data_IF_628648536542
#
_entry.id   IF_628648536542
#
_cell.length_a   1.000
_cell.length_b   1.000
_cell.length_c   1.000
_cell.angle_alpha   90.00
_cell.angle_beta   90.00
_cell.angle_gamma   90.00
#
_symmetry.space_group_name_H-M   'P 1'
#
loop_
_entity.id
_entity.type
_entity.pdbx_description
1 polymer ?
#
# COMPACT_ATOMS: atom_id res chain seq x y z
N UNK A 1 -23.26 -6.61 -5.73
CA UNK A 1 -21.45 -6.01 -6.53
C UNK A 1 -20.38 -6.75 -5.13
N UNK A 2 -19.10 -7.16 -5.76
CA UNK A 2 -18.18 -7.42 -4.62
C UNK A 2 -17.56 -6.51 -4.71
N UNK A 3 -17.19 -6.43 -3.23
CA UNK A 3 -16.02 -5.81 -2.83
C UNK A 3 -14.43 -6.19 -2.53
N UNK A 4 -13.18 -5.69 -3.57
CA UNK A 4 -11.69 -6.13 -3.59
C UNK A 4 -11.35 -5.47 -2.79
N UNK A 5 -9.52 -5.84 -2.43
CA UNK A 5 -8.89 -5.22 -2.03
C UNK A 5 -8.30 -5.83 -2.12
N UNK A 6 -6.68 -4.83 -3.13
CA UNK A 6 -5.36 -5.35 -4.01
C UNK A 6 -4.52 -4.26 -2.40
N UNK A 7 -3.66 -5.01 -1.87
CA UNK A 7 -2.33 -4.56 -0.47
C UNK A 7 -1.59 -4.80 -1.16
N UNK A 8 -0.95 -3.15 -1.83
CA UNK A 8 0.64 -3.56 -2.17
C UNK A 8 1.02 -2.96 -1.02
N UNK A 9 2.60 -3.93 -0.84
CA UNK A 9 3.10 -4.11 0.32
C UNK A 9 4.74 -3.26 -0.07
N UNK A 10 5.05 -2.69 0.48
CA UNK A 10 6.22 -1.64 0.11
C UNK A 10 7.49 -2.43 2.07
N UNK A 11 8.73 -2.04 1.17
CA UNK A 11 9.82 -2.26 2.22
C UNK A 11 11.11 -0.87 1.86
N UNK A 12 11.29 -0.88 2.73
CA UNK A 12 12.74 0.64 2.53
C UNK A 12 13.58 0.43 3.92
N UNK A 13 14.46 1.62 4.30
CA UNK A 13 15.28 2.03 5.16
C UNK A 13 14.18 2.88 5.76
N UNK A 14 14.61 3.10 7.26
CA UNK A 14 14.10 3.99 7.83
C UNK A 14 14.85 4.11 9.42
N UNK A 15 15.84 5.04 9.64
CA UNK A 15 16.54 5.35 10.85
C UNK A 15 17.73 4.23 10.78
N UNK A 16 17.94 3.82 9.71
CA UNK A 16 19.02 2.22 9.58
C UNK A 16 18.13 1.20 9.85
N UNK A 17 17.16 0.87 10.00
CA UNK A 17 15.94 -0.14 10.34
C UNK A 17 15.32 -0.63 8.76
N UNK A 18 15.19 -1.96 8.48
CA UNK A 18 14.11 -2.60 7.86
C UNK A 18 12.59 -1.93 8.29
N UNK A 19 11.50 -1.59 7.51
CA UNK A 19 10.52 -0.87 7.40
C UNK A 19 9.85 -1.12 6.29
N UNK A 20 8.55 -1.82 7.06
CA UNK A 20 7.38 -2.14 5.63
C UNK A 20 5.89 -1.05 6.18
N UNK A 21 6.04 -0.92 4.82
CA UNK A 21 4.11 -0.11 4.78
C UNK A 21 3.34 -0.45 3.99
N UNK A 22 1.84 -0.34 3.99
CA UNK A 22 1.23 -1.00 2.40
C UNK A 22 0.34 0.20 2.44
N UNK A 23 -0.17 0.15 0.99
CA UNK A 23 -0.91 0.54 -0.12
C UNK A 23 -2.31 0.17 0.13
N UNK A 24 -3.37 0.28 0.36
CA UNK A 24 -4.36 -0.37 0.44
C UNK A 24 -5.94 0.29 -0.55
N UNK A 25 -5.78 -0.73 -1.53
CA UNK A 25 -6.78 -0.30 -3.00
C UNK A 25 -8.17 -0.75 -2.82
N UNK A 26 -9.18 -0.18 -2.28
CA UNK A 26 -10.78 -0.66 -2.11
C UNK A 26 -11.02 -0.47 -3.66
N UNK A 27 -12.01 -1.72 -4.55
CA UNK A 27 -12.62 -1.81 -5.56
C UNK A 27 -13.61 -2.22 -5.87
N UNK A 28 -15.00 -2.31 -6.46
CA UNK A 28 -15.94 -2.88 -6.28
C UNK A 28 -16.17 -2.88 -7.59
N UNK A 29 -17.47 -4.52 -8.10
CA UNK A 29 -17.77 -4.53 -9.44
C UNK A 29 -17.62 -6.33 -9.22
N UNK A 30 -16.92 -6.66 -10.48
CA UNK A 30 -17.20 -7.70 -10.91
C UNK A 30 -15.68 -8.05 -11.27
N UNK A 31 -14.63 -8.88 -11.08
CA UNK A 31 -13.57 -9.06 -11.62
C UNK A 31 -13.13 -10.47 -12.16
N UNK A 32 -13.38 -10.85 -13.19
CA UNK A 32 -13.40 -12.11 -13.52
C UNK A 32 -12.09 -12.49 -13.12
N UNK A 33 -11.75 -14.08 -12.72
CA UNK A 33 -10.74 -14.58 -12.29
C UNK A 33 -9.25 -14.56 -13.07
N UNK A 34 -9.45 -14.65 -14.67
CA UNK A 34 -8.60 -14.15 -15.95
C UNK A 34 -8.02 -13.07 -15.80
N UNK A 35 -8.37 -12.13 -15.19
CA UNK A 35 -7.95 -10.68 -14.83
C UNK A 35 -7.27 -9.96 -13.92
N UNK A 36 -6.97 -11.31 -13.00
CA UNK A 36 -6.36 -11.07 -11.43
C UNK A 36 -4.84 -10.77 -11.72
N UNK A 37 -4.20 -11.31 -12.63
CA UNK A 37 -3.18 -10.83 -12.91
C UNK A 37 -2.72 -9.48 -13.60
N UNK A 38 -3.39 -9.24 -14.27
CA UNK A 38 -3.90 -7.73 -15.23
C UNK A 38 -4.05 -6.76 -13.99
N UNK A 39 -4.62 -6.71 -12.99
CA UNK A 39 -5.18 -5.93 -12.47
C UNK A 39 -4.25 -5.99 -10.86
N UNK A 40 -3.01 -6.50 -10.94
CA UNK A 40 -2.34 -6.33 -10.11
C UNK A 40 -1.22 -5.95 -10.39
N UNK A 41 -0.89 -6.35 -11.98
CA UNK A 41 0.34 -5.55 -12.67
C UNK A 41 -0.36 -3.68 -12.88
N UNK A 42 -1.48 -3.47 -13.02
CA UNK A 42 -1.67 -2.28 -13.41
C UNK A 42 -1.36 -1.47 -11.62
N UNK A 43 -1.45 -2.06 -10.82
CA UNK A 43 -1.30 -1.21 -9.47
C UNK A 43 0.21 -1.61 -8.97
N UNK A 44 0.44 -2.71 -9.44
CA UNK A 44 2.44 -2.63 -9.40
C UNK A 44 2.53 -1.86 -10.46
N UNK A 45 2.59 -1.13 -11.82
CA UNK A 45 3.13 0.04 -12.34
C UNK A 45 2.92 1.08 -11.86
N UNK A 46 2.03 1.32 -11.41
CA UNK A 46 0.97 2.44 -10.11
C UNK A 46 2.33 2.90 -9.40
N UNK A 47 2.14 1.68 -8.35
CA UNK A 47 2.83 1.78 -6.39
C UNK A 47 4.47 1.79 -7.70
N UNK A 48 5.28 1.43 -8.73
CA UNK A 48 6.45 1.62 -8.64
C UNK A 48 6.52 3.22 -9.21
N UNK A 49 5.75 3.30 -10.20
CA UNK A 49 6.13 4.28 -10.98
C UNK A 49 5.89 5.96 -10.03
N UNK A 50 4.44 5.75 -9.24
CA UNK A 50 4.60 7.16 -8.12
C UNK A 50 5.20 7.15 -7.10
N UNK A 51 6.15 5.91 -6.19
CA UNK A 51 6.74 5.88 -5.44
C UNK A 51 8.48 6.05 -6.65
N UNK A 52 9.26 7.10 -5.72
CA UNK A 52 10.51 7.46 -5.82
C UNK A 52 11.84 6.89 -5.46
N UNK A 53 12.68 5.75 -6.19
CA UNK A 53 13.52 5.16 -5.58
C UNK A 53 15.17 5.80 -6.10
N UNK A 54 14.56 7.04 -6.66
CA UNK A 54 16.38 7.50 -7.31
C UNK A 54 17.27 6.14 -7.92
N UNK A 55 16.69 5.06 -8.46
CA UNK A 55 17.20 3.67 -9.07
C UNK A 55 18.42 3.81 -7.79
N UNK A 56 18.18 3.29 -7.02
CA UNK A 56 18.58 2.62 -5.57
C UNK A 56 18.07 1.79 -4.95
N UNK A 57 18.55 0.30 -4.85
CA UNK A 57 17.85 -0.92 -4.40
C UNK A 57 17.58 -0.72 -2.89
N UNK A 58 18.41 0.08 -2.27
CA UNK A 58 18.38 -0.05 -0.76
C UNK A 58 17.78 1.42 -0.54
N UNK A 59 16.89 1.71 -1.54
CA UNK A 59 15.91 2.89 -1.29
C UNK A 59 14.51 2.46 -1.12
N UNK A 60 14.55 1.15 -1.26
CA UNK A 60 13.26 0.34 -0.76
C UNK A 60 12.58 -0.06 -2.17
N UNK A 61 11.32 -0.94 -2.07
CA UNK A 61 10.29 -1.38 -3.21
C UNK A 61 9.14 -2.10 -2.68
N UNK A 62 8.04 -2.16 -3.92
CA UNK A 62 7.14 -3.05 -3.91
C UNK A 62 7.75 -4.83 -3.77
N UNK A 63 7.14 -5.22 -2.52
CA UNK A 63 8.00 -6.45 -2.61
C UNK A 63 6.42 -7.46 -2.61
N UNK A 64 5.37 -7.04 -2.65
CA UNK A 64 4.19 -7.82 -2.52
C UNK A 64 3.02 -7.08 -2.89
N UNK A 65 2.14 -7.47 -4.06
CA UNK A 65 0.43 -7.12 -3.85
C UNK A 65 0.01 -8.51 -3.91
N UNK A 66 -1.04 -8.18 -2.42
CA UNK A 66 -2.25 -9.21 -2.60
C UNK A 66 -3.57 -8.66 -2.91
N UNK A 67 -4.25 -9.50 -3.79
CA UNK A 67 -5.78 -9.15 -4.01
C UNK A 67 -6.44 -10.13 -3.09
N UNK A 68 -7.43 -9.71 -2.71
CA UNK A 68 -8.53 -10.46 -1.78
C UNK A 68 -9.73 -10.05 -2.41
N UNK A 69 -10.79 -11.12 -2.35
CA UNK A 69 -12.55 -10.62 -2.51
C UNK A 69 -12.66 -10.70 -1.12
N UNK A 70 -13.50 -9.81 -0.86
CA UNK A 70 -14.57 -9.64 0.75
C UNK A 70 -15.06 -10.82 1.16
N UNK A 71 -15.57 -11.72 -0.05
CA UNK A 71 -16.61 -12.35 -0.01
C UNK A 71 -15.49 -13.97 0.55
N UNK A 72 -14.45 -14.16 0.14
CA UNK A 72 -13.75 -14.83 0.79
C UNK A 72 -12.90 -15.06 2.10
N UNK A 73 -13.43 -14.16 3.05
CA UNK A 73 -13.41 -14.31 4.41
C UNK A 73 -11.87 -13.78 4.91
N UNK A 74 -11.16 -13.40 3.93
CA UNK A 74 -9.95 -12.10 4.43
C UNK A 74 -8.93 -13.56 3.64
N UNK A 75 -8.74 -14.58 2.86
CA UNK A 75 -7.47 -14.93 2.52
C UNK A 75 -7.42 -14.51 0.95
N UNK A 76 -6.04 -14.10 0.48
CA UNK A 76 -5.79 -13.14 -1.03
C UNK A 76 -6.27 -14.54 -1.81
N UNK A 77 -6.94 -14.33 -2.59
CA UNK A 77 -7.09 -15.20 -4.36
C UNK A 77 -6.63 -15.07 -5.47
N UNK A 78 -5.68 -13.67 -4.84
CA UNK A 78 -4.39 -13.66 -5.95
C UNK A 78 -3.10 -13.14 -5.11
N UNK A 79 -2.13 -13.52 -5.69
CA UNK A 79 -0.63 -13.02 -4.62
C UNK A 79 0.63 -13.23 -5.87
N UNK A 80 1.18 -11.47 -5.98
CA UNK A 80 2.41 -11.33 -6.54
C UNK A 80 3.69 -10.94 -5.62
N UNK A 81 4.60 -11.94 -5.83
CA UNK A 81 5.81 -11.63 -4.79
C UNK A 81 6.77 -11.42 -5.83
N UNK A 82 7.52 -9.96 -5.71
CA UNK A 82 8.04 -9.66 -6.53
C UNK A 82 9.90 -10.03 -5.64
N UNK A 83 10.51 -9.83 -4.76
CA UNK A 83 11.46 -9.96 -3.92
C UNK A 83 11.31 -10.53 -2.52
N UNK A 84 11.93 -11.02 -1.76
CA UNK A 84 12.12 -11.05 -0.27
C UNK A 84 12.74 -9.99 0.58
N UNK A 85 11.56 -9.22 0.90
CA UNK A 85 11.71 -8.21 1.76
C UNK A 85 12.77 -8.27 3.05
N UNK A 86 12.84 -9.55 3.34
CA UNK A 86 14.50 -9.88 4.55
C UNK A 86 15.37 -9.56 4.15
N UNK A 87 15.91 -9.66 2.40
CA UNK A 87 16.74 -9.80 2.16
C UNK A 87 17.23 -8.83 0.99
N UNK A 88 18.06 -7.35 1.95
CA UNK A 88 18.32 -6.01 1.27
C UNK A 88 18.78 -6.12 0.07
N UNK A 89 19.61 -6.92 -0.37
CA UNK A 89 20.37 -7.43 -1.81
C UNK A 89 19.31 -7.46 -2.80
N UNK A 90 18.46 -8.50 -2.48
CA UNK A 90 17.39 -8.74 -3.35
C UNK A 90 16.21 -7.63 -3.66
N UNK A 91 16.60 -6.18 -2.97
CA UNK A 91 15.19 -5.19 -3.16
C UNK A 91 15.44 -4.37 -4.77
N UNK A 92 14.04 -4.76 -5.13
CA UNK A 92 13.95 -3.80 -6.24
C UNK A 92 13.57 -2.69 -6.38
N UNK A 93 14.11 -1.57 -6.71
CA UNK A 93 14.05 -0.39 -6.44
C UNK A 93 12.67 0.28 -6.78
N UNK A 94 12.02 1.30 -6.86
CA UNK A 94 10.94 2.56 -7.32
C UNK A 94 11.33 2.37 -8.75
N UNK A 95 10.66 2.77 -9.63
CA UNK A 95 11.41 3.37 -11.36
C UNK A 95 10.36 5.03 -10.91
N UNK A 96 9.77 5.32 -10.34
CA UNK A 96 9.88 6.66 -10.43
C UNK A 96 9.14 7.20 -12.01
N UNK A 97 8.22 6.65 -12.56
CA UNK A 97 7.71 7.12 -14.14
C UNK A 97 7.06 8.24 -13.99
N UNK A 98 6.00 8.29 -12.72
CA UNK A 98 5.03 9.40 -12.60
C UNK A 98 5.43 10.63 -12.86
N UNK A 99 7.38 10.76 -12.09
CA UNK A 99 7.35 11.69 -11.85
C UNK A 99 8.17 12.35 -13.44
N UNK A 100 8.08 14.17 -13.87
CA UNK A 100 9.02 14.40 -14.79
C UNK A 100 10.45 14.61 -14.17
N UNK A 101 11.13 13.68 -15.01
CA UNK A 101 12.69 13.85 -14.67
C UNK A 101 13.47 15.24 -14.31
N UNK A 102 13.92 14.80 -12.78
CA UNK A 102 14.35 16.26 -12.64
C UNK A 102 14.87 15.76 -10.99
N UNK A 103 14.93 14.70 -10.38
CA UNK A 103 15.68 14.79 -8.80
C UNK A 103 16.52 13.75 -8.86
N UNK A 104 17.55 13.96 -7.59
CA UNK A 104 18.87 12.30 -7.85
C UNK A 104 18.66 12.14 -6.60
N UNK A 105 17.59 11.91 -5.51
CA UNK A 105 17.43 11.35 -4.47
C UNK A 105 16.50 11.13 -3.80
N UNK A 106 16.00 10.38 -3.14
CA UNK A 106 14.04 10.52 -2.50
C UNK A 106 14.56 11.04 -0.82
N UNK A 107 13.30 11.61 -0.68
CA UNK A 107 13.58 11.98 1.46
C UNK A 107 13.88 10.43 1.96
N UNK A 108 14.72 10.25 2.72
CA UNK A 108 14.91 9.32 3.69
C UNK A 108 13.64 9.46 5.05
N UNK A 109 13.52 10.69 5.48
CA UNK A 109 12.24 10.25 6.26
C UNK A 109 11.54 9.39 5.80
N UNK A 110 10.60 8.69 6.37
CA UNK A 110 9.50 7.30 6.01
C UNK A 110 8.16 8.28 6.19
N UNK A 111 8.12 9.03 7.26
CA UNK A 111 7.32 9.66 7.69
C UNK A 111 6.54 10.94 6.49
N UNK A 112 7.39 11.58 5.94
CA UNK A 112 7.22 12.41 4.35
C UNK A 112 6.46 11.54 3.66
N UNK A 113 5.18 12.08 3.19
CA UNK A 113 4.46 11.10 2.10
C UNK A 113 3.66 11.86 1.15
N UNK A 114 3.86 11.91 -0.47
CA UNK A 114 2.75 12.31 -0.82
C UNK A 114 1.84 12.24 -1.08
N UNK A 115 -0.17 13.05 -0.61
CA UNK A 115 -1.22 12.64 -0.47
C UNK A 115 -1.42 12.53 -1.98
N UNK A 116 -2.49 11.68 -1.99
CA UNK A 116 -3.46 11.41 -3.56
C UNK A 116 -4.68 11.10 -3.19
N UNK A 117 -5.33 11.88 -3.22
CA UNK A 117 -7.05 11.83 -3.05
C UNK A 117 -7.94 11.78 -4.04
N UNK A 118 -9.43 10.84 -4.35
CA UNK A 118 -10.08 11.42 -5.10
C UNK A 118 -11.29 11.49 -4.39
N UNK A 119 -12.57 11.96 -4.92
CA UNK A 119 -13.87 12.56 -4.42
C UNK A 119 -14.57 11.61 -4.34
N UNK A 120 -15.29 11.13 -3.22
CA UNK A 120 -16.22 9.73 -3.31
C UNK A 120 -17.67 10.58 -2.41
N UNK A 121 -18.64 11.32 -3.03
CA UNK A 121 -19.46 11.81 -2.66
C UNK A 121 -19.70 12.34 -1.22
N UNK A 122 -20.79 12.47 -0.74
CA UNK A 122 -21.22 12.84 0.85
C UNK A 122 -21.20 12.30 1.61
N UNK A 123 -20.61 12.00 3.14
CA UNK A 123 -21.53 11.25 3.92
C UNK A 123 -22.78 11.97 4.21
N UNK A 124 -23.33 11.10 5.36
CA UNK A 124 -25.04 11.50 6.02
C UNK A 124 -24.93 12.90 6.15
N UNK A 125 -24.19 13.58 6.91
CA UNK A 125 -24.57 15.16 7.27
C UNK A 125 -23.63 16.01 6.38
N UNK A 126 -23.52 15.36 5.01
CA UNK A 126 -23.38 16.23 3.88
C UNK A 126 -21.79 16.72 3.68
N UNK A 127 -20.89 16.37 4.47
CA UNK A 127 -19.87 16.23 4.40
C UNK A 127 -19.17 15.65 3.67
N UNK A 128 -18.06 16.38 2.58
CA UNK A 128 -17.39 15.56 1.14
C UNK A 128 -16.82 13.94 2.27
N UNK A 129 -16.46 13.36 1.20
CA UNK A 129 -15.92 12.27 1.30
C UNK A 129 -14.86 11.90 0.48
N UNK A 130 -13.66 11.13 1.01
CA UNK A 130 -12.41 10.89 -0.21
C UNK A 130 -12.17 9.92 0.10
N UNK A 131 -11.61 8.90 -0.79
CA UNK A 131 -10.51 7.90 -0.43
C UNK A 131 -9.16 8.77 -0.89
N UNK A 132 -7.81 8.26 0.09
CA UNK A 132 -6.95 8.83 0.58
C UNK A 132 -5.79 7.76 0.44
N UNK A 133 -4.89 8.04 -0.30
CA UNK A 133 -3.46 7.36 -0.41
C UNK A 133 -2.35 7.85 0.02
N UNK A 134 -1.10 7.51 0.24
CA UNK A 134 0.03 7.75 0.91
C UNK A 134 1.33 7.30 0.75
N UNK A 135 2.15 8.09 -0.57
CA UNK A 135 2.91 7.34 -0.59
C UNK A 135 4.43 7.72 -0.44
N UNK A 136 4.87 6.84 0.26
CA UNK A 136 6.44 7.02 1.30
C UNK A 136 7.96 6.94 0.68
N UNK A 137 8.21 7.12 -0.10
CA UNK A 137 9.19 7.40 -1.45
C UNK A 137 8.38 8.44 -2.00
N UNK A 138 9.37 9.82 -1.75
CA UNK A 138 9.29 11.25 -2.79
C UNK A 138 10.38 11.41 -3.26
N UNK A 139 10.42 12.44 -3.86
CA UNK A 139 11.97 12.72 -4.61
C UNK A 139 12.42 14.01 -3.23
N UNK A 140 13.57 14.12 -3.02
CA UNK A 140 14.03 15.07 -2.02
C UNK A 140 13.85 16.71 -2.74
N UNK A 141 12.75 17.58 -2.36
CA UNK A 141 12.87 19.00 -2.45
C UNK A 141 13.83 19.70 -2.34
N UNK A 142 13.71 20.24 -3.30
CA UNK A 142 15.08 21.37 -3.57
C UNK A 142 14.59 22.48 -2.48
N UNK A 143 15.95 22.17 -1.04
CA UNK A 143 16.09 23.22 -0.19
C UNK A 143 14.94 23.64 0.69
N UNK A 144 15.35 23.77 1.98
CA UNK A 144 14.20 24.78 2.38
C UNK A 144 14.03 26.12 2.28
N UNK A 145 12.58 26.12 1.91
CA UNK A 145 11.98 27.75 1.68
C UNK A 145 10.97 27.56 0.41
N UNK A 146 11.12 26.48 -0.05
CA UNK A 146 9.40 25.82 -0.80
C UNK A 146 8.29 25.85 -0.58
N UNK A 147 7.56 27.08 -1.21
CA UNK A 147 6.03 27.08 -0.52
C UNK A 147 5.41 25.39 -1.32
N UNK A 148 6.14 24.91 -2.16
CA UNK A 148 5.24 23.66 -2.88
C UNK A 148 6.30 22.55 -2.67
N UNK A 149 6.19 21.42 -2.82
CA UNK A 149 7.35 20.18 -2.68
C UNK A 149 7.18 20.04 -4.17
N UNK A 150 5.54 19.55 -4.59
CA UNK A 150 5.23 19.27 -6.21
C UNK A 150 5.06 20.63 -7.05
N UNK A 151 5.66 20.36 -7.98
CA UNK A 151 5.24 21.52 -8.87
C UNK A 151 4.29 21.12 -9.90
N UNK A 152 3.26 22.51 -10.44
CA UNK A 152 2.21 21.79 -11.06
C UNK A 152 2.39 20.72 -12.22
N UNK A 153 3.44 20.34 -12.80
CA UNK A 153 3.55 19.66 -14.19
C UNK A 153 3.55 18.23 -13.80
N UNK A 154 4.54 18.32 -12.06
CA UNK A 154 4.55 16.84 -11.65
C UNK A 154 3.20 16.46 -11.20
N UNK A 155 2.47 17.28 -10.63
CA UNK A 155 1.11 17.01 -10.24
C UNK A 155 0.38 16.64 -11.17
N UNK A 156 0.45 17.18 -12.08
CA UNK A 156 -0.56 16.75 -13.61
C UNK A 156 -0.14 15.58 -14.37
N UNK A 157 1.20 15.14 -13.89
CA UNK A 157 1.97 13.71 -14.49
C UNK A 157 1.55 12.81 -13.75
N UNK A 158 1.43 13.00 -12.40
CA UNK A 158 1.04 11.44 -11.37
C UNK A 158 -0.03 11.61 -11.49
N UNK A 159 -1.05 12.11 -11.74
CA UNK A 159 -2.38 12.41 -11.53
C UNK A 159 -3.14 11.83 -12.68
N UNK A 160 -2.34 11.88 -14.17
CA UNK A 160 -2.41 11.11 -14.91
C UNK A 160 -2.27 9.91 -15.27
N UNK A 161 -1.00 9.68 -14.60
CA UNK A 161 -0.42 8.39 -14.72
C UNK A 161 -1.30 7.42 -13.74
N UNK A 162 -1.33 7.86 -12.23
CA UNK A 162 -2.16 7.08 -11.51
C UNK A 162 -4.21 6.86 -12.13
N UNK A 163 -4.40 7.89 -12.82
CA UNK A 163 -5.51 7.90 -13.21
C UNK A 163 -5.65 6.95 -14.47
N UNK A 164 -4.40 6.53 -15.24
CA UNK A 164 -4.33 5.81 -16.49
C UNK A 164 -4.66 3.98 -15.75
N UNK A 165 -3.44 3.93 -14.61
CA UNK A 165 -3.49 2.40 -14.15
C UNK A 165 -4.46 2.19 -13.35
N UNK A 166 -5.51 2.97 -13.04
CA UNK A 166 -6.75 2.81 -12.28
C UNK A 166 -7.96 2.69 -12.96
N UNK A 167 -8.06 3.35 -13.90
CA UNK A 167 -8.71 3.21 -15.36
C UNK A 167 -8.73 1.76 -15.66
N UNK A 168 -7.70 0.93 -15.96
CA UNK A 168 -7.19 -0.26 -16.45
C UNK A 168 -7.63 -1.65 -15.77
N UNK A 169 -7.80 -1.33 -14.29
CA UNK A 169 -8.59 -1.90 -13.26
C UNK A 169 -10.17 -1.77 -13.50
N UNK A 170 -10.51 -0.32 -13.44
CA UNK A 170 -11.72 -0.28 -14.09
C UNK A 170 -12.69 -0.54 -14.66
N UNK A 171 -11.73 -0.66 -15.81
CA UNK A 171 -12.22 -1.22 -17.33
C UNK A 171 -12.34 -3.26 -17.47
N UNK A 172 -11.39 -3.60 -16.65
CA UNK A 172 -11.62 -4.96 -15.85
C UNK A 172 -12.88 -5.72 -15.37
N UNK A 173 -13.66 -3.96 -15.08
CA UNK A 173 -15.20 -4.34 -14.62
C UNK A 173 -15.01 -4.03 -12.64
N UNK A 174 -14.14 -3.34 -12.15
CA UNK A 174 -13.57 -3.02 -10.71
C UNK A 174 -13.19 -2.02 -10.81
N UNK A 175 -14.05 -1.05 -10.66
CA UNK A 175 -13.72 0.68 -10.62
C UNK A 175 -13.19 1.00 -8.65
N UNK A 176 -12.52 2.00 -8.75
CA UNK A 176 -11.75 2.24 -7.30
C UNK A 176 -13.05 2.25 -6.77
N UNK A 177 -13.28 1.87 -5.42
CA UNK A 177 -14.58 2.27 -4.72
C UNK A 177 -14.61 0.93 -3.80
N UNK A 178 -15.88 1.34 -3.04
CA UNK A 178 -16.57 0.11 -2.51
C UNK A 178 -18.06 -0.04 -2.59
N UNK A 179 -18.51 -0.98 -2.13
CA UNK A 179 -20.20 -1.24 -2.63
C UNK A 179 -21.02 -0.51 -2.09
N UNK A 180 -20.80 1.37 -1.00
CA UNK A 180 -21.36 2.04 -1.09
C UNK A 180 -21.03 3.60 -1.69
N UNK A 181 -20.10 3.37 -2.52
CA UNK A 181 -19.61 4.86 -2.66
C UNK A 181 -18.37 4.03 -3.88
N UNK A 182 -18.00 5.04 -4.77
CA UNK A 182 -17.34 5.15 -6.00
C UNK A 182 -16.30 5.99 -6.07
N UNK A 183 -15.25 6.31 -6.45
CA UNK A 183 -13.99 7.27 -6.26
C UNK A 183 -14.58 7.78 -7.48
N UNK A 184 -14.21 9.13 -7.86
CA UNK A 184 -14.19 9.97 -8.70
C UNK A 184 -13.25 9.22 -9.59
N UNK A 185 -13.22 9.93 -11.11
CA UNK A 185 -12.14 8.92 -12.12
C UNK A 185 -10.82 9.79 -12.00
N UNK A 186 -10.92 11.18 -11.36
CA UNK A 186 -9.26 11.75 -11.70
C UNK A 186 -9.15 12.06 -10.03
N UNK A 187 -7.86 11.56 -9.40
CA UNK A 187 -7.23 11.99 -8.46
C UNK A 187 -6.87 13.46 -8.28
N UNK A 188 -6.84 14.12 -7.13
CA UNK A 188 -6.20 15.38 -7.11
C UNK A 188 -4.65 14.87 -6.18
N UNK A 189 -3.49 15.55 -6.43
CA UNK A 189 -2.30 15.62 -5.90
C UNK A 189 -1.93 16.49 -5.10
N UNK A 190 -1.88 16.30 -3.73
CA UNK A 190 -1.03 17.57 -3.01
C UNK A 190 -0.15 18.49 -2.99
N UNK A 191 -0.04 19.66 -3.45
CA UNK A 191 1.71 20.27 -3.75
C UNK A 191 2.06 20.21 -2.99
N UNK A 192 2.10 19.84 -1.44
CA UNK A 192 3.05 19.76 -0.52
C UNK A 192 2.95 18.80 0.11
N UNK A 193 4.54 17.61 0.52
CA UNK A 193 4.65 16.52 1.17
C UNK A 193 3.48 16.81 2.88
N UNK A 194 2.61 15.46 2.82
CA UNK A 194 2.23 15.42 3.78
C UNK A 194 3.18 14.82 5.38
N UNK A 195 2.71 15.09 6.37
CA UNK A 195 3.30 13.52 7.17
C UNK A 195 2.00 12.79 7.66
N UNK A 196 2.60 11.59 7.31
CA UNK A 196 1.74 10.40 7.45
C UNK A 196 2.43 9.34 8.22
N UNK A 197 1.98 9.21 9.52
CA UNK A 197 2.10 8.39 10.22
C UNK A 197 2.08 6.86 10.08
N UNK A 198 2.87 6.24 9.19
CA UNK A 198 2.68 4.32 9.09
C UNK A 198 1.77 3.88 9.99
N UNK A 199 0.28 3.45 10.13
CA UNK A 199 -0.15 2.73 11.16
C UNK A 199 0.52 1.60 11.52
N UNK A 200 1.29 1.40 12.34
CA UNK A 200 1.78 0.26 13.13
C UNK A 200 1.19 -0.63 13.23
N UNK A 201 1.08 -1.53 12.54
CA UNK A 201 -0.29 -2.80 12.46
C UNK A 201 -0.16 -3.41 14.48
N UNK A 202 -1.68 -2.73 14.63
CA UNK A 202 -2.03 -2.86 16.03
C UNK A 202 -1.73 -4.09 16.73
N UNK A 203 -0.35 -4.54 17.16
CA UNK A 203 -0.52 -5.21 18.14
C UNK A 203 -1.38 -5.45 18.49
N UNK A 204 -2.45 -6.78 18.42
CA UNK A 204 -3.24 -6.77 19.17
C UNK A 204 -3.12 -7.51 20.21
N UNK A 205 -2.92 -7.27 21.22
CA UNK A 205 -2.97 -7.89 23.00
C UNK A 205 -3.40 -8.93 23.06
N UNK A 206 -2.78 -9.91 22.60
CA UNK A 206 -3.56 -11.60 22.79
C UNK A 206 -4.80 -10.91 23.79
N UNK A 207 -5.37 -10.97 23.85
CA UNK A 207 -7.00 -11.61 24.98
C UNK A 207 -6.27 -12.37 25.82
N UNK A 208 -6.51 -11.74 26.99
CA UNK A 208 -5.77 -13.09 28.23
C UNK A 208 -6.21 -14.44 28.50
N UNK A 209 -7.37 -14.95 27.36
CA UNK A 209 -7.90 -15.89 27.24
C UNK A 209 -6.75 -16.88 26.02
N UNK A 210 -6.62 -15.96 25.01
CA UNK A 210 -5.14 -16.93 24.02
C UNK A 210 -3.51 -17.14 24.85
N UNK A 211 -3.49 -16.37 25.68
CA UNK A 211 -2.62 -16.11 26.53
C UNK A 211 -2.72 -17.19 27.36
N UNK A 212 -3.47 -17.63 28.07
CA UNK A 212 -3.72 -19.18 29.13
C UNK A 212 -3.51 -20.13 28.03
N UNK A 213 -4.09 -20.67 26.99
CA UNK A 213 -3.87 -21.62 25.93
C UNK A 213 -2.27 -22.03 25.86
N UNK A 214 -1.61 -21.02 25.60
CA UNK A 214 -0.22 -20.98 25.39
C UNK A 214 0.97 -21.61 26.87
N UNK A 215 0.10 -21.22 28.14
CA UNK A 215 0.77 -22.05 29.25
C UNK A 215 0.54 -23.12 29.58
N UNK A 216 -1.19 -23.66 29.55
CA UNK A 216 -1.66 -24.80 29.20
C UNK A 216 -0.83 -25.95 28.75
N UNK A 217 0.03 -25.56 27.14
CA UNK A 217 0.60 -26.80 26.73
C UNK A 217 1.50 -27.14 27.08
N UNK A 218 2.59 -26.31 27.92
CA UNK A 218 3.87 -26.84 28.93
C UNK A 218 3.14 -27.92 30.01
N UNK A 219 1.98 -27.50 30.70
CA UNK A 219 1.41 -28.14 31.54
C UNK A 219 0.90 -29.71 31.24
N UNK A 220 0.41 -29.50 29.67
CA UNK A 220 0.02 -30.68 29.31
C UNK A 220 1.19 -31.50 28.59
N UNK A 221 2.33 -31.22 28.32
CA UNK A 221 3.34 -32.16 28.03
C UNK A 221 3.85 -32.60 29.06
N UNK A 222 4.13 -31.82 30.50
CA UNK A 222 4.66 -32.69 31.26
C UNK A 222 3.56 -33.69 31.71
N UNK A 223 2.32 -34.00 31.65
CA UNK A 223 1.41 -34.97 32.35
C UNK A 223 1.73 -35.75 31.37
N UNK A 224 1.87 -35.69 29.96
CA UNK A 224 2.03 -36.58 28.85
C UNK A 224 3.50 -37.18 28.99
N UNK A 225 4.63 -36.54 29.60
CA UNK A 225 5.79 -36.85 29.92
C UNK A 225 5.66 -38.15 31.02
N UNK A 226 5.00 -37.67 31.94
CA UNK A 226 5.06 -38.24 33.50
C UNK A 226 4.17 -39.45 33.28
N UNK A 227 2.85 -39.35 32.34
CA UNK A 227 2.30 -40.59 32.26
C UNK A 227 2.46 -41.97 31.78
N UNK A 228 3.67 -41.82 31.01
CA UNK A 228 4.46 -43.67 30.84
C UNK A 228 5.06 -43.85 32.00
N UNK A 229 4.59 -44.88 32.82
CA UNK A 229 4.87 -46.02 34.03
C UNK A 229 5.50 -46.74 32.93
N UNK A 230 6.91 -47.33 33.03
CA UNK A 230 7.83 -48.31 32.86
C UNK A 230 7.45 -49.83 32.93
#
# INVERSE_FOLDING_TARGET
>A
MTDYRMVARHVRYWRGLVHHWSTVWPFTGTLASGDWATAILAIQVLETGVCWGGGSAGAGGLYEIALYDQATGGVPIAVENYFDPDTPGDWVAYVGDAWPSGHTGFVSAAEVALQVEWRAGLSSSGKPVYFRKWFHSVPNGGGAGASVDVNGASQTAIEAYIQAQTSIVGGLGAPLGRGSRLAATTPTVAAAYGNHQMPRGRRRKLSTTKAKESVNYQEILEILQNSNPT
#
